data_IF_135657447825
#
_entry.id   IF_135657447825
#
_cell.length_a   1.000
_cell.length_b   1.000
_cell.length_c   1.000
_cell.angle_alpha   90.00
_cell.angle_beta   90.00
_cell.angle_gamma   90.00
#
_symmetry.space_group_name_H-M   'P 1'
#
loop_
_entity.id
_entity.type
_entity.pdbx_description
1 polymer ?
#
# COMPACT_ATOMS: atom_id res chain seq x y z
N UNK A 1 -43.40 -25.15 -21.57
CA UNK A 1 -41.58 -25.23 -21.05
C UNK A 1 -41.83 -24.74 -20.17
N UNK A 2 -41.67 -23.81 -18.83
CA UNK A 2 -40.97 -22.87 -17.84
C UNK A 2 -39.92 -22.36 -18.83
N UNK A 3 -39.21 -21.63 -19.24
CA UNK A 3 -38.12 -21.27 -19.21
C UNK A 3 -37.55 -20.51 -17.82
N UNK A 4 -37.33 -21.05 -16.49
CA UNK A 4 -36.80 -20.39 -15.26
C UNK A 4 -35.19 -19.83 -15.74
N UNK A 5 -36.06 -18.32 -15.82
CA UNK A 5 -34.80 -17.25 -15.88
C UNK A 5 -33.64 -17.63 -14.83
N UNK A 6 -32.78 -17.67 -15.15
CA UNK A 6 -31.49 -17.89 -13.79
C UNK A 6 -31.71 -16.40 -13.36
N UNK A 7 -31.30 -16.90 -12.11
CA UNK A 7 -31.58 -15.38 -10.99
C UNK A 7 -30.10 -14.51 -11.54
N UNK A 8 -30.90 -13.27 -11.67
CA UNK A 8 -29.91 -12.01 -12.14
C UNK A 8 -28.84 -11.73 -10.83
N UNK A 9 -27.61 -12.28 -11.17
CA UNK A 9 -26.71 -12.10 -9.66
C UNK A 9 -26.48 -10.18 -9.94
N UNK A 10 -26.39 -9.66 -8.50
CA UNK A 10 -26.23 -8.44 -8.16
C UNK A 10 -24.65 -8.45 -8.99
N UNK A 11 -24.50 -6.74 -9.57
CA UNK A 11 -23.10 -6.10 -9.94
C UNK A 11 -22.23 -6.40 -8.83
N UNK A 12 -20.97 -7.04 -9.32
CA UNK A 12 -19.53 -7.65 -8.44
C UNK A 12 -19.06 -5.77 -7.99
N UNK A 13 -19.21 -5.62 -7.09
CA UNK A 13 -18.00 -4.35 -6.31
C UNK A 13 -17.02 -4.59 -5.67
N UNK A 14 -16.34 -3.99 -6.14
CA UNK A 14 -14.30 -3.37 -5.75
C UNK A 14 -14.16 -2.64 -5.53
N UNK A 15 -13.38 -2.34 -4.25
CA UNK A 15 -12.90 -1.42 -3.52
C UNK A 15 -11.46 -1.16 -3.80
N UNK A 16 -11.28 -0.07 -4.26
CA UNK A 16 -9.59 -0.02 -4.42
C UNK A 16 -9.03 1.26 -3.29
N UNK A 17 -7.83 0.54 -2.37
CA UNK A 17 -7.39 1.88 -2.04
C UNK A 17 -6.02 1.97 -2.36
N UNK A 18 -5.92 3.47 -2.73
CA UNK A 18 -4.47 4.21 -2.90
C UNK A 18 -3.70 4.02 -1.87
N UNK A 19 -2.24 4.49 -1.87
CA UNK A 19 -1.24 4.79 -1.46
C UNK A 19 -1.62 6.28 -0.83
N UNK A 20 -1.01 6.45 0.38
CA UNK A 20 -0.61 7.76 0.63
C UNK A 20 -0.27 8.11 1.61
N UNK A 21 0.50 7.18 2.81
CA UNK A 21 1.01 6.99 4.30
C UNK A 21 0.03 7.58 5.22
N UNK A 22 0.69 8.56 5.93
CA UNK A 22 -0.58 8.86 6.83
C UNK A 22 -2.05 9.35 6.61
N UNK A 23 -2.46 9.78 5.37
CA UNK A 23 -3.88 10.04 5.27
C UNK A 23 -3.94 8.79 5.05
N UNK A 24 -4.08 7.62 5.52
CA UNK A 24 -4.71 6.14 5.25
C UNK A 24 -5.65 6.28 6.25
N UNK A 25 -6.11 7.35 7.71
CA UNK A 25 -6.96 7.34 8.13
C UNK A 25 -8.16 7.86 7.21
N UNK A 26 -8.10 9.00 6.62
CA UNK A 26 -9.28 8.98 5.73
C UNK A 26 -10.00 8.51 5.01
N UNK A 27 -9.16 6.76 4.26
CA UNK A 27 -9.81 5.94 3.80
C UNK A 27 -11.06 4.59 4.30
N UNK A 28 -10.46 4.82 6.27
CA UNK A 28 -11.19 4.42 7.28
C UNK A 28 -12.66 5.08 7.25
N UNK A 29 -12.67 6.05 7.39
CA UNK A 29 -14.13 7.32 7.09
C UNK A 29 -14.84 6.89 5.80
N UNK A 30 -14.35 6.44 5.09
CA UNK A 30 -14.88 6.26 3.85
C UNK A 30 -15.31 4.55 4.23
N UNK A 31 -14.79 4.06 4.65
CA UNK A 31 -15.32 2.40 4.82
C UNK A 31 -16.35 2.27 5.98
N UNK A 32 -16.31 3.35 7.02
CA UNK A 32 -17.16 3.31 8.08
C UNK A 32 -18.68 3.97 7.27
N UNK A 33 -18.75 4.47 6.16
CA UNK A 33 -19.21 4.99 5.53
C UNK A 33 -20.36 3.65 4.38
N UNK A 34 -19.13 3.57 3.81
CA UNK A 34 -19.60 1.98 3.09
C UNK A 34 -20.15 0.94 4.03
N UNK A 35 -19.88 0.48 5.37
CA UNK A 35 -20.59 0.09 6.34
C UNK A 35 -21.94 0.52 6.57
N UNK A 36 -22.60 1.73 7.15
CA UNK A 36 -23.03 2.61 7.64
C UNK A 36 -24.23 2.18 6.49
N UNK A 37 -23.97 2.47 5.14
CA UNK A 37 -25.12 2.21 3.90
C UNK A 37 -24.92 0.57 3.80
N UNK A 38 -24.35 -0.38 4.32
CA UNK A 38 -24.47 -1.57 3.94
C UNK A 38 -23.94 -2.21 2.15
N UNK A 39 -23.12 -0.95 1.35
CA UNK A 39 -22.30 -1.53 -0.02
C UNK A 39 -21.50 -2.86 0.47
N UNK A 40 -22.16 -3.80 -0.35
CA UNK A 40 -21.34 -5.53 -0.12
C UNK A 40 -19.76 -4.87 -1.38
N UNK A 41 -18.74 -5.46 -0.48
CA UNK A 41 -17.56 -5.52 -1.43
C UNK A 41 -17.41 -7.03 -1.57
N UNK A 42 -16.91 -7.13 -2.89
CA UNK A 42 -16.91 -8.29 -3.25
C UNK A 42 -15.01 -9.03 -3.42
N UNK A 43 -14.65 -7.91 -3.76
CA UNK A 43 -13.06 -7.55 -4.55
C UNK A 43 -12.50 -6.73 -3.74
N UNK A 44 -11.21 -6.51 -2.87
CA UNK A 44 -10.46 -5.35 -2.61
C UNK A 44 -9.36 -5.32 -3.08
N UNK A 45 -8.50 -4.47 -3.38
CA UNK A 45 -7.26 -4.20 -3.97
C UNK A 45 -6.90 -2.74 -3.42
N UNK A 46 -4.95 -2.99 -2.82
CA UNK A 46 -4.77 -1.55 -2.34
C UNK A 46 -3.19 -1.65 -2.39
N UNK A 47 -3.21 -0.29 -2.36
CA UNK A 47 -1.17 -0.19 -2.02
C UNK A 47 -1.12 0.41 -1.04
N UNK A 48 0.18 -0.09 -0.95
CA UNK A 48 0.76 0.97 0.70
C UNK A 48 0.10 0.70 1.59
N UNK A 49 0.16 2.10 2.17
CA UNK A 49 -0.73 2.20 3.56
C UNK A 49 -2.69 1.46 2.90
N UNK A 50 -2.88 1.52 2.24
CA UNK A 50 -4.16 0.99 1.59
C UNK A 50 -3.92 -0.29 1.04
N UNK A 51 -2.75 -1.40 0.94
CA UNK A 51 -3.16 -2.69 1.08
C UNK A 51 -3.16 -2.94 2.71
N UNK A 52 -2.30 -1.95 3.44
CA UNK A 52 -2.64 -2.45 5.04
C UNK A 52 -4.53 -2.39 5.39
N UNK A 53 -4.83 -1.20 5.20
CA UNK A 53 -6.26 -1.26 5.42
C UNK A 53 -6.86 -2.19 4.79
N UNK A 54 -7.10 -2.29 3.18
CA UNK A 54 -7.40 -3.39 2.34
C UNK A 54 -7.39 -4.51 2.72
N UNK A 55 -6.59 -5.24 3.65
CA UNK A 55 -5.89 -6.50 3.98
C UNK A 55 -6.50 -6.89 4.98
N UNK A 56 -6.14 -5.83 6.27
CA UNK A 56 -7.58 -6.20 7.53
C UNK A 56 -8.84 -6.10 6.93
N UNK A 57 -9.33 -5.44 6.07
CA UNK A 57 -10.86 -5.71 6.13
C UNK A 57 -11.40 -6.41 5.64
N UNK A 58 -10.42 -6.82 4.67
CA UNK A 58 -10.53 -8.15 3.70
C UNK A 58 -10.71 -9.29 4.57
N UNK A 59 -9.31 -9.48 5.76
CA UNK A 59 -9.96 -10.68 6.94
C UNK A 59 -10.71 -10.48 7.77
N UNK A 60 -11.72 -9.58 7.56
CA UNK A 60 -12.80 -9.38 8.36
C UNK A 60 -13.03 -8.12 9.53
N UNK A 61 -11.91 -7.25 9.96
CA UNK A 61 -11.78 -6.14 10.64
C UNK A 61 -12.42 -5.19 10.17
N UNK A 62 -13.75 -4.80 11.04
CA UNK A 62 -14.77 -3.65 10.47
C UNK A 62 -13.78 -2.25 10.63
N UNK A 63 -14.40 -1.58 9.86
CA UNK A 63 -14.00 0.07 9.97
C UNK A 63 -13.47 0.75 11.41
N UNK A 64 -14.30 0.55 12.13
CA UNK A 64 -14.41 0.97 13.71
C UNK A 64 -12.77 0.12 14.10
N UNK A 65 -12.65 -0.95 14.40
CA UNK A 65 -11.66 -1.68 14.77
C UNK A 65 -9.95 -1.09 14.37
N UNK A 66 -10.05 -1.01 12.55
CA UNK A 66 -9.44 -0.51 11.90
C UNK A 66 -8.62 0.49 12.43
N UNK A 67 -9.97 1.72 12.79
CA UNK A 67 -10.10 2.91 13.14
C UNK A 67 -9.33 3.35 14.91
N UNK A 68 -9.51 2.13 15.88
CA UNK A 68 -9.27 1.93 17.35
C UNK A 68 -8.05 1.71 16.76
N UNK A 69 -7.41 0.42 15.55
CA UNK A 69 -6.02 0.21 15.89
C UNK A 69 -5.14 1.31 15.51
N UNK A 70 -5.82 2.03 14.72
CA UNK A 70 -4.78 3.36 13.94
C UNK A 70 -4.59 4.28 14.92
N UNK A 71 -5.25 4.57 15.59
CA UNK A 71 -5.23 5.54 16.85
C UNK A 71 -4.40 4.72 18.05
N UNK A 72 -4.93 3.64 18.62
CA UNK A 72 -4.00 3.20 19.73
C UNK A 72 -2.33 2.65 19.36
N UNK A 73 -2.48 2.42 18.24
CA UNK A 73 -0.75 2.30 18.11
C UNK A 73 0.31 3.46 18.02
N UNK A 74 1.53 3.14 18.39
CA UNK A 74 2.65 4.18 18.45
C UNK A 74 3.08 3.51 16.90
N UNK A 75 2.79 3.72 15.50
CA UNK A 75 3.20 3.76 14.29
C UNK A 75 4.57 3.94 14.31
N UNK A 76 5.29 5.11 15.09
CA UNK A 76 6.83 5.61 15.01
C UNK A 76 7.31 4.60 15.56
N UNK A 77 7.06 4.17 16.73
CA UNK A 77 7.77 2.91 17.14
C UNK A 77 7.37 1.42 16.90
N UNK A 78 7.00 1.56 15.86
CA UNK A 78 6.58 0.45 15.13
C UNK A 78 7.38 0.15 13.62
N UNK A 79 7.28 1.35 12.65
CA UNK A 79 8.22 1.64 12.20
C UNK A 79 9.42 2.01 12.27
N UNK A 80 9.65 2.38 13.43
CA UNK A 80 11.13 2.58 13.48
C UNK A 80 12.39 1.76 14.21
N UNK A 81 11.69 0.03 13.71
CA UNK A 81 12.40 -1.15 14.45
C UNK A 81 13.25 -0.27 15.54
N UNK A 82 13.26 -0.22 16.77
CA UNK A 82 14.10 0.13 17.67
C UNK A 82 15.53 0.26 17.46
N UNK A 83 16.06 0.36 16.83
CA UNK A 83 17.69 0.44 17.07
C UNK A 83 18.21 1.86 17.45
N UNK A 84 18.15 1.50 18.24
CA UNK A 84 18.58 3.00 18.83
C UNK A 84 19.97 3.41 18.45
N UNK A 85 20.56 2.90 17.82
CA UNK A 85 21.77 3.39 17.27
C UNK A 85 21.38 4.30 15.97
N UNK A 86 20.43 4.25 15.58
CA UNK A 86 20.07 4.89 13.95
C UNK A 86 18.63 6.25 14.41
N UNK A 87 18.42 6.30 15.67
CA UNK A 87 17.14 6.84 16.08
C UNK A 87 17.94 8.54 16.77
N UNK A 88 19.04 8.60 16.95
CA UNK A 88 20.19 9.89 16.88
C UNK A 88 20.45 10.36 15.52
N UNK A 89 20.00 9.64 14.09
CA UNK A 89 20.40 10.07 13.30
C UNK A 89 19.18 10.25 12.03
N UNK A 90 18.00 9.92 12.85
CA UNK A 90 16.97 10.11 11.95
C UNK A 90 16.05 11.07 12.36
N UNK A 91 16.28 11.51 13.48
CA UNK A 91 15.61 12.97 13.38
C UNK A 91 16.13 13.99 14.22
N UNK A 92 16.13 14.91 12.94
CA UNK A 92 17.23 16.54 13.77
C UNK A 92 16.34 17.32 13.31
N UNK A 93 16.13 17.70 14.38
CA UNK A 93 15.12 19.39 15.04
C UNK A 93 16.48 20.21 14.72
N UNK A 94 15.72 21.04 13.62
CA UNK A 94 16.24 22.67 13.13
C UNK A 94 15.12 23.38 13.20
N UNK A 95 15.58 24.73 13.91
CA UNK A 95 14.76 25.25 13.82
C UNK A 95 12.60 25.24 14.71
N UNK A 96 13.22 24.41 15.42
CA UNK A 96 11.81 23.92 15.58
C UNK A 96 10.81 22.65 14.72
N UNK A 97 11.35 22.46 13.53
CA UNK A 97 11.10 21.98 12.72
C UNK A 97 11.60 20.30 12.66
N UNK A 98 11.05 19.34 13.48
CA UNK A 98 11.25 17.62 13.02
C UNK A 98 11.16 17.27 11.76
N UNK A 99 12.51 17.18 11.63
CA UNK A 99 13.01 16.28 9.69
C UNK A 99 12.82 14.91 10.02
N UNK A 100 11.55 14.23 9.76
CA UNK A 100 11.77 12.50 9.61
C UNK A 100 12.35 11.79 9.13
N UNK A 101 13.25 12.92 7.71
CA UNK A 101 14.60 12.10 7.21
C UNK A 101 15.52 13.00 6.65
N UNK A 102 16.94 12.67 7.40
CA UNK A 102 17.87 13.50 7.10
C UNK A 102 18.70 12.26 6.63
N UNK A 103 18.73 12.13 5.00
CA UNK A 103 20.10 11.46 4.71
C UNK A 103 21.46 11.82 4.71
N UNK A 104 21.84 11.33 5.50
CA UNK A 104 23.43 11.47 5.09
C UNK A 104 24.50 10.59 4.13
N UNK A 105 24.13 11.20 2.68
CA UNK A 105 24.67 10.88 1.91
C UNK A 105 26.23 10.92 1.76
N UNK A 106 26.91 9.38 2.65
CA UNK A 106 28.06 9.09 2.41
C UNK A 106 28.63 8.32 0.80
N UNK A 107 28.69 9.24 0.24
CA UNK A 107 29.81 8.81 -1.02
C UNK A 107 31.00 7.33 -0.76
N UNK A 108 30.41 6.81 -0.35
CA UNK A 108 31.82 5.93 -0.38
C UNK A 108 31.91 5.12 -1.85
N UNK A 109 32.71 5.91 -2.35
CA UNK A 109 33.67 5.00 -3.56
C UNK A 109 33.91 3.51 -3.25
N UNK A 110 33.49 2.52 -4.23
CA UNK A 110 33.52 1.30 -4.20
C UNK A 110 33.03 0.25 -3.32
N UNK A 111 31.99 -0.38 -3.69
CA UNK A 111 31.59 -1.89 -3.49
C UNK A 111 30.29 -1.97 -3.75
N UNK A 112 29.99 -2.72 -4.39
CA UNK A 112 29.00 -3.56 -5.13
C UNK A 112 27.80 -2.72 -4.84
N UNK A 113 26.50 -2.58 -5.49
CA UNK A 113 25.37 -1.23 -5.46
C UNK A 113 24.27 -2.43 -5.53
N UNK A 114 24.18 -3.64 -4.34
CA UNK A 114 23.41 -4.18 -3.82
C UNK A 114 23.35 -4.32 -2.42
N UNK A 115 23.42 -3.70 -1.51
CA UNK A 115 23.02 -3.34 -0.05
C UNK A 115 22.45 -1.78 0.45
N UNK A 116 21.23 -1.88 0.85
CA UNK A 116 20.56 -0.84 1.36
C UNK A 116 19.76 0.60 0.63
N UNK A 117 18.98 0.11 0.11
CA UNK A 117 17.87 1.18 -0.14
C UNK A 117 16.86 1.03 1.03
N UNK A 118 17.55 1.65 2.66
CA UNK A 118 16.02 1.07 3.41
C UNK A 118 17.20 1.28 4.64
N UNK A 119 16.75 2.22 5.47
CA UNK A 119 17.35 2.58 6.77
C UNK A 119 16.34 1.47 7.64
N UNK A 120 15.56 1.04 7.40
CA UNK A 120 14.91 0.19 8.37
C UNK A 120 14.28 -0.72 7.92
N UNK A 121 14.17 -1.59 8.78
CA UNK A 121 14.01 -3.52 8.18
C UNK A 121 12.69 -3.68 8.34
N UNK A 122 11.99 -2.56 8.77
CA UNK A 122 10.65 -3.11 9.15
C UNK A 122 10.05 -4.40 9.53
N UNK A 123 10.75 -5.28 10.77
CA UNK A 123 10.23 -6.28 10.93
C UNK A 123 9.15 -6.17 12.34
N UNK A 124 9.20 -5.18 13.33
CA UNK A 124 8.28 -4.63 13.91
C UNK A 124 6.92 -4.81 13.35
N UNK A 125 6.69 -4.01 12.50
CA UNK A 125 5.98 -3.49 11.33
C UNK A 125 4.87 -4.67 10.74
N UNK A 126 5.87 -5.56 10.15
CA UNK A 126 5.93 -7.29 9.71
C UNK A 126 5.25 -8.20 10.94
N UNK A 127 6.02 -8.44 11.75
CA UNK A 127 5.30 -8.99 13.22
C UNK A 127 3.62 -8.20 13.82
N UNK A 128 3.81 -7.15 13.74
CA UNK A 128 2.53 -6.31 13.61
C UNK A 128 1.29 -7.32 13.11
N UNK A 129 1.90 -6.88 12.06
CA UNK A 129 0.91 -7.13 10.59
C UNK A 129 0.14 -8.64 10.35
N UNK A 130 1.36 -9.29 10.73
CA UNK A 130 1.38 -11.13 11.19
C UNK A 130 0.46 -11.61 12.46
N UNK A 131 0.73 -11.05 13.33
CA UNK A 131 0.05 -10.59 14.38
C UNK A 131 -1.36 -10.70 14.29
N UNK A 132 -1.88 -9.43 13.61
CA UNK A 132 -3.08 -9.21 13.14
C UNK A 132 -3.98 -10.14 12.59
N UNK A 133 -3.13 -10.49 11.29
CA UNK A 133 -3.68 -11.85 10.64
C UNK A 133 -4.01 -13.02 11.02
N UNK A 134 -2.86 -13.41 12.25
CA UNK A 134 -3.29 -14.81 12.65
C UNK A 134 -4.23 -14.83 13.65
N UNK A 135 -4.66 -13.46 14.37
CA UNK A 135 -5.62 -13.01 15.06
C UNK A 135 -7.11 -12.67 14.51
N UNK A 136 -7.01 -12.39 13.28
CA UNK A 136 -8.19 -11.77 12.26
C UNK A 136 -9.59 -12.75 12.32
N UNK A 137 -10.79 -12.10 12.87
CA UNK A 137 -11.82 -12.30 12.77
C UNK A 137 -12.06 -13.52 11.72
N UNK A 138 -11.78 -13.39 10.43
CA UNK A 138 -11.50 -14.54 9.59
C UNK A 138 -10.39 -16.21 10.37
N UNK A 139 -9.73 -15.56 11.09
CA UNK A 139 -9.41 -16.89 11.62
C UNK A 139 -9.65 -17.52 12.36
N UNK A 140 -10.25 -16.21 13.29
CA UNK A 140 -11.04 -16.90 14.49
C UNK A 140 -12.52 -17.50 14.33
N UNK A 141 -12.97 -17.66 13.17
CA UNK A 141 -14.25 -18.41 13.07
C UNK A 141 -15.72 -17.32 12.98
N UNK A 142 -15.17 -15.75 13.33
CA UNK A 142 -16.27 -15.14 12.98
C UNK A 142 -16.77 -14.71 11.95
N UNK A 143 -16.32 -14.63 10.76
CA UNK A 143 -16.25 -14.37 9.87
C UNK A 143 -16.07 -15.69 8.58
N UNK A 144 -16.92 -16.03 7.50
CA UNK A 144 -16.65 -17.36 7.77
C UNK A 144 -15.78 -17.77 6.14
N UNK A 145 -14.92 -15.97 5.23
CA UNK A 145 -14.29 -16.30 4.25
C UNK A 145 -13.55 -15.11 4.41
N UNK A 146 -12.22 -14.48 3.80
CA UNK A 146 -11.90 -13.49 3.48
C UNK A 146 -12.50 -12.83 2.21
N UNK A 147 -12.60 -11.66 1.87
CA UNK A 147 -13.34 -11.11 0.84
C UNK A 147 -11.42 -11.28 -0.42
N UNK A 148 -11.91 -11.83 -1.16
CA UNK A 148 -10.48 -11.76 -2.39
C UNK A 148 -10.32 -10.55 -1.89
N UNK A 149 -8.48 -10.06 -2.21
CA UNK A 149 -7.97 -9.39 -2.21
C UNK A 149 -6.81 -9.37 -2.65
N UNK A 150 -6.00 -8.08 -3.54
CA UNK A 150 -4.40 -8.09 -4.40
C UNK A 150 -4.29 -7.28 -3.19
N UNK A 151 -2.78 -6.86 -3.68
CA UNK A 151 -2.08 -5.90 -3.07
C UNK A 151 -0.92 -5.63 -4.39
N UNK A 152 -0.92 -4.13 -4.66
CA UNK A 152 0.42 -4.10 -5.31
C UNK A 152 1.67 -3.43 -4.87
N UNK A 153 3.15 -4.15 -5.25
CA UNK A 153 4.64 -4.28 -5.12
C UNK A 153 5.24 -3.54 -6.62
N UNK A 154 5.97 -3.24 -6.45
CA UNK A 154 7.07 -3.30 -7.63
C UNK A 154 8.68 -3.88 -7.69
N UNK A 155 8.57 -4.70 -8.42
CA UNK A 155 9.91 -5.64 -8.30
C UNK A 155 11.08 -4.64 -9.60
N UNK A 156 12.42 -3.93 -8.33
CA UNK A 156 12.73 -3.17 -9.09
C UNK A 156 14.22 -4.03 -9.71
N UNK A 157 14.16 -5.43 -9.59
CA UNK A 157 14.86 -5.98 -11.05
C UNK A 157 14.58 -5.97 -12.25
N UNK A 158 13.48 -6.58 -11.86
CA UNK A 158 12.69 -6.59 -13.24
C UNK A 158 12.11 -4.83 -14.02
N UNK A 159 11.80 -4.20 -13.01
CA UNK A 159 11.36 -3.10 -13.31
C UNK A 159 9.56 -3.33 -13.43
N UNK A 160 8.95 -4.23 -13.14
CA UNK A 160 7.46 -4.28 -13.06
C UNK A 160 6.67 -4.31 -11.78
N UNK A 161 5.71 -3.94 -12.57
CA UNK A 161 4.18 -4.44 -10.96
C UNK A 161 4.25 -6.01 -10.61
N UNK A 162 3.79 -6.21 -9.23
CA UNK A 162 4.04 -7.48 -9.16
C UNK A 162 2.46 -7.20 -7.93
N UNK A 163 1.68 -7.76 -9.07
CA UNK A 163 0.72 -8.30 -7.84
C UNK A 163 0.29 -9.20 -7.16
N UNK A 164 0.36 -9.00 -5.80
CA UNK A 164 0.30 -10.09 -4.46
C UNK A 164 -1.23 -10.53 -4.23
N UNK A 165 -1.31 -11.51 -4.91
CA UNK A 165 -2.93 -12.02 -4.31
C UNK A 165 -2.86 -13.41 -3.45
N UNK A 166 -1.91 -13.61 -3.13
CA UNK A 166 -1.64 -14.95 -2.88
C UNK A 166 -0.34 -15.25 -2.07
N UNK A 167 0.08 -16.03 -0.46
CA UNK A 167 0.62 -16.14 -0.25
C UNK A 167 0.72 -15.60 1.33
N UNK A 168 1.86 -15.48 1.84
CA UNK A 168 1.17 -14.66 3.38
C UNK A 168 0.92 -13.09 3.34
N UNK A 169 -0.43 -12.99 3.69
CA UNK A 169 -1.25 -11.53 3.34
C UNK A 169 0.10 -10.36 4.62
N UNK A 170 0.40 -10.96 5.45
CA UNK A 170 1.40 -9.86 6.52
C UNK A 170 2.59 -9.41 5.76
N UNK A 171 3.22 -10.12 4.89
CA UNK A 171 4.45 -10.07 3.99
C UNK A 171 4.25 -9.46 2.96
N UNK A 172 2.56 -9.77 1.92
CA UNK A 172 2.64 -8.87 0.96
C UNK A 172 2.22 -7.54 1.49
N UNK A 173 1.39 -7.26 2.27
CA UNK A 173 0.94 -5.78 2.77
C UNK A 173 2.79 -5.40 3.14
N UNK A 174 3.10 -5.92 3.86
CA UNK A 174 4.61 -5.13 4.23
C UNK A 174 5.98 -5.04 2.66
N UNK A 175 5.41 -5.64 1.92
CA UNK A 175 6.10 -5.70 0.72
C UNK A 175 5.85 -4.49 -0.21
N UNK A 176 4.30 -4.06 0.03
CA UNK A 176 3.94 -3.29 -0.68
C UNK A 176 3.85 -2.22 0.08
N UNK A 177 4.24 -1.58 1.55
CA UNK A 177 4.37 -0.36 2.02
C UNK A 177 5.85 -0.10 2.20
N UNK A 178 6.71 -0.99 1.65
CA UNK A 178 8.28 -0.67 1.35
C UNK A 178 8.75 0.32 0.65
N UNK A 179 8.76 1.50 1.00
CA UNK A 179 8.75 2.81 0.70
C UNK A 179 10.43 2.79 0.03
N UNK A 180 11.04 2.74 -0.99
CA UNK A 180 12.68 3.09 -0.99
C UNK A 180 13.18 4.20 -0.12
N UNK A 181 14.30 4.02 0.43
CA UNK A 181 15.10 5.01 0.83
C UNK A 181 14.42 5.18 2.41
N UNK A 182 13.15 4.21 2.98
CA UNK A 182 12.79 4.24 4.58
C UNK A 182 12.84 2.68 4.97
N UNK A 183 11.91 1.76 4.00
CA UNK A 183 12.48 0.59 4.66
C UNK A 183 13.70 -0.56 3.33
N UNK A 184 13.67 -1.41 4.02
CA UNK A 184 14.49 -2.71 3.27
C UNK A 184 13.60 -3.27 2.56
N UNK A 185 14.11 -3.52 1.05
CA UNK A 185 12.85 -4.29 0.03
C UNK A 185 12.42 -5.27 0.40
N UNK A 186 11.91 -5.81 0.39
CA UNK A 186 11.27 -7.10 0.55
C UNK A 186 11.50 -8.49 -0.36
N UNK A 187 12.99 -9.21 -0.06
CA UNK A 187 13.05 -10.41 -1.19
C UNK A 187 12.08 -11.76 -1.30
N UNK A 188 11.43 -11.46 -2.12
CA UNK A 188 10.16 -12.48 -2.87
C UNK A 188 11.07 -13.89 -3.72
N UNK A 189 11.24 -14.84 -3.64
CA UNK A 189 11.80 -15.57 -4.31
C UNK A 189 13.01 -14.95 -5.53
N UNK A 190 12.91 -14.85 -6.47
CA UNK A 190 13.64 -13.88 -7.41
C UNK A 190 13.63 -12.67 -7.82
N UNK A 191 12.76 -12.10 -6.84
CA UNK A 191 11.93 -10.52 -6.65
C UNK A 191 12.89 -9.85 -5.53
N UNK A 192 13.03 -8.71 -6.00
CA UNK A 192 13.19 -7.29 -4.58
C UNK A 192 12.31 -6.86 -4.91
N UNK A 193 11.21 -6.70 -4.69
CA UNK A 193 10.11 -6.04 -3.90
C UNK A 193 9.87 -4.72 -2.82
N UNK A 194 9.58 -3.32 -3.15
CA UNK A 194 9.15 -2.23 -2.56
C UNK A 194 7.72 -1.84 -3.38
N UNK A 195 7.72 -0.40 -2.64
CA UNK A 195 6.18 0.10 -2.24
C UNK A 195 5.85 0.32 -3.86
N UNK A 196 4.64 -0.68 -4.04
CA UNK A 196 3.67 -0.59 -5.05
C UNK A 196 3.39 1.20 -5.58
N UNK A 197 3.12 1.68 -4.86
CA UNK A 197 3.03 3.51 -5.48
C UNK A 197 4.02 4.08 -6.41
N UNK A 198 4.88 3.26 -6.56
CA UNK A 198 5.94 3.52 -7.51
C UNK A 198 5.51 3.05 -8.87
N UNK A 199 4.77 2.06 -9.04
CA UNK A 199 4.22 2.29 -10.55
C UNK A 199 2.78 1.91 -10.28
N UNK A 200 1.67 1.99 -9.66
CA UNK A 200 0.41 2.06 -9.55
C UNK A 200 0.01 1.73 -8.04
N UNK A 201 -0.38 3.14 -8.10
CA UNK A 201 -0.59 3.69 -6.69
C UNK A 201 -2.62 3.80 -6.58
N UNK A 202 -3.18 3.91 -7.56
CA UNK A 202 -4.47 3.79 -7.58
C UNK A 202 -4.47 2.16 -8.59
N UNK A 203 -4.99 1.28 -7.67
CA UNK A 203 -5.08 -0.22 -8.37
C UNK A 203 -6.42 -0.62 -9.36
N UNK A 204 -7.10 0.18 -10.19
CA UNK A 204 -8.27 0.07 -10.13
C UNK A 204 -7.87 -1.31 -10.98
N UNK A 205 -7.44 -1.48 -12.32
CA UNK A 205 -7.26 -2.25 -13.37
C UNK A 205 -7.09 -3.67 -12.20
N UNK A 206 -6.52 -3.53 -11.22
CA UNK A 206 -6.03 -4.84 -10.25
C UNK A 206 -7.65 -5.41 -9.92
N UNK A 207 -8.72 -4.95 -9.23
CA UNK A 207 -9.95 -4.86 -8.88
C UNK A 207 -10.84 -5.43 -10.13
N UNK A 208 -10.42 -4.45 -11.61
CA UNK A 208 -11.28 -5.02 -12.41
C UNK A 208 -10.98 -6.70 -13.14
N UNK A 209 -9.66 -6.66 -12.82
CA UNK A 209 -8.99 -8.26 -13.24
C UNK A 209 -9.51 -9.45 -12.96
N UNK A 210 -9.72 -8.79 -11.16
CA UNK A 210 -10.64 -9.95 -10.11
C UNK A 210 -12.24 -9.82 -10.48
N UNK A 211 -12.56 -9.10 -11.63
CA UNK A 211 -14.37 -9.61 -11.79
C UNK A 211 -14.87 -8.43 -10.87
N UNK A 212 -14.56 -7.25 -10.66
CA UNK A 212 -15.11 -6.21 -10.57
C UNK A 212 -15.95 -5.57 -11.47
N UNK A 213 -17.75 -5.67 -11.43
CA UNK A 213 -18.31 -5.16 -12.44
C UNK A 213 -18.58 -3.55 -12.35
N UNK A 214 -18.35 -2.79 -10.79
CA UNK A 214 -19.09 -1.07 -10.24
C UNK A 214 -17.76 -1.15 -9.42
N UNK A 215 -16.64 -0.12 -9.64
CA UNK A 215 -15.25 0.24 -8.46
C UNK A 215 -15.34 1.37 -8.13
N UNK A 216 -14.80 1.43 -6.72
CA UNK A 216 -14.99 2.35 -6.11
C UNK A 216 -13.55 2.23 -5.55
N UNK A 217 -13.37 3.44 -6.17
CA UNK A 217 -11.77 3.73 -5.66
C UNK A 217 -11.78 5.27 -4.68
N UNK A 218 -10.85 4.66 -3.28
CA UNK A 218 -10.70 5.87 -2.69
C UNK A 218 -9.02 6.12 -2.97
N UNK A 219 -9.03 7.65 -3.06
CA UNK A 219 -7.66 7.69 -3.30
C UNK A 219 -7.01 9.08 -2.58
N UNK A 220 -5.95 8.97 -1.71
CA UNK A 220 -5.36 9.61 -0.43
C UNK A 220 -4.65 10.60 -1.28
N UNK A 221 -4.36 11.15 -2.63
CA UNK A 221 -3.33 11.64 -2.85
C UNK A 221 -4.06 12.92 -3.63
N UNK A 222 -3.59 14.39 -3.11
CA UNK A 222 -4.08 15.69 -3.81
C UNK A 222 -3.85 15.93 -5.08
N UNK A 223 -4.17 16.30 -6.08
CA UNK A 223 -3.63 17.03 -7.10
C UNK A 223 -2.29 16.47 -7.72
N UNK A 224 -2.28 15.22 -8.09
CA UNK A 224 -1.25 14.70 -8.85
C UNK A 224 -1.27 15.24 -10.71
N UNK A 225 -2.51 15.77 -11.39
CA UNK A 225 -2.97 16.08 -12.48
C UNK A 225 -1.25 17.22 -12.67
N UNK A 226 -0.96 18.11 -12.20
CA UNK A 226 0.02 19.23 -12.51
C UNK A 226 1.07 19.42 -11.98
N UNK A 227 1.13 17.83 -11.47
CA UNK A 227 2.86 18.50 -10.18
C UNK A 227 3.78 17.56 -11.48
N UNK A 228 3.97 18.30 -12.44
CA UNK A 228 5.63 18.32 -12.85
C UNK A 228 6.61 18.09 -11.78
N UNK A 229 6.77 18.17 -10.55
CA UNK A 229 7.49 18.07 -9.67
C UNK A 229 7.46 16.63 -9.14
N UNK A 230 8.34 15.80 -9.11
CA UNK A 230 8.47 14.71 -8.86
C UNK A 230 9.26 14.75 -7.19
N UNK A 231 8.38 14.39 -6.33
CA UNK A 231 9.07 13.67 -4.97
C UNK A 231 10.49 13.45 -4.71
N UNK A 232 10.32 12.64 -5.89
CA UNK A 232 11.52 11.46 -6.00
C UNK A 232 12.81 12.65 -7.18
N UNK A 233 12.30 13.64 -7.50
CA UNK A 233 13.43 14.67 -8.26
C UNK A 233 14.64 14.29 -7.59
N UNK A 234 14.84 14.45 -7.11
CA UNK A 234 16.19 14.31 -5.65
C UNK A 234 17.16 13.30 -6.48
N UNK A 235 16.28 11.85 -6.64
CA UNK A 235 16.85 10.97 -7.23
C UNK A 235 17.41 10.67 -9.32
N UNK A 236 17.11 11.85 -9.41
CA UNK A 236 17.68 12.17 -11.10
C UNK A 236 19.32 12.69 -10.59
N UNK A 237 19.92 11.65 -11.57
CA UNK A 237 21.21 11.65 -11.48
C UNK A 237 22.24 10.29 -11.07
N UNK A 238 21.57 9.38 -10.11
CA UNK A 238 21.81 8.66 -9.70
C UNK A 238 21.93 7.22 -10.19
N UNK A 239 21.34 7.35 -11.80
CA UNK A 239 21.17 6.03 -12.22
C UNK A 239 20.52 4.97 -12.13
N UNK A 240 20.52 4.49 -13.56
CA UNK A 240 19.48 3.03 -13.22
C UNK A 240 17.95 3.61 -12.98
N UNK A 241 17.57 2.26 -11.88
CA UNK A 241 16.15 2.28 -11.48
C UNK A 241 15.55 3.84 -10.78
N UNK A 242 16.42 4.44 -10.12
CA UNK A 242 16.13 5.92 -9.68
C UNK A 242 15.86 6.88 -10.18
N UNK A 243 16.85 6.84 -11.15
CA UNK A 243 16.58 7.66 -12.14
C UNK A 243 15.24 7.66 -13.37
N UNK A 244 14.54 6.53 -13.26
CA UNK A 244 13.57 5.92 -14.03
C UNK A 244 12.61 6.13 -13.15
N UNK A 245 12.48 5.89 -11.51
CA UNK A 245 11.10 6.36 -10.81
C UNK A 245 11.40 7.89 -10.62
N UNK A 246 12.20 8.78 -10.98
CA UNK A 246 12.25 10.16 -11.16
C UNK A 246 11.42 10.61 -12.17
N UNK A 247 11.34 9.57 -13.25
CA UNK A 247 10.32 10.13 -14.71
C UNK A 247 8.67 9.94 -14.66
N UNK A 248 8.68 9.36 -12.74
CA UNK A 248 6.99 9.19 -12.17
C UNK A 248 6.14 8.24 -13.66
N UNK A 249 6.97 7.02 -13.56
CA UNK A 249 6.06 6.25 -14.72
C UNK A 249 4.80 6.00 -14.01
N UNK A 250 4.28 5.61 -12.64
CA UNK A 250 3.33 5.72 -11.90
C UNK A 250 2.23 6.99 -12.43
N UNK A 251 2.10 7.99 -13.06
CA UNK A 251 1.16 9.01 -13.50
C UNK A 251 1.02 8.51 -14.80
N UNK A 252 1.86 8.02 -15.57
CA UNK A 252 0.54 7.86 -16.36
C UNK A 252 -0.61 6.58 -16.13
N UNK A 253 -0.04 5.73 -15.48
CA UNK A 253 -0.85 4.86 -15.23
C UNK A 253 -1.95 4.98 -14.41
N UNK A 254 -1.95 5.60 -13.22
CA UNK A 254 -2.67 6.71 -12.37
C UNK A 254 -3.92 7.02 -12.69
N UNK A 255 -3.36 7.69 -14.05
CA UNK A 255 -4.26 8.13 -14.47
C UNK A 255 -5.32 7.56 -15.70
N UNK A 256 -4.62 6.27 -15.79
CA UNK A 256 -5.94 5.70 -17.01
C UNK A 256 -6.62 5.31 -15.66
N UNK A 257 -6.27 4.35 -14.68
CA UNK A 257 -6.86 3.80 -13.57
C UNK A 257 -8.18 4.63 -12.51
N UNK A 258 -7.69 6.32 -12.48
CA UNK A 258 -8.51 7.18 -12.08
C UNK A 258 -9.80 7.29 -12.77
N UNK A 259 -9.48 7.43 -14.01
CA UNK A 259 -11.19 7.29 -15.46
C UNK A 259 -11.78 6.03 -15.35
N UNK A 260 -10.95 5.26 -14.97
CA UNK A 260 -11.72 3.72 -14.68
C UNK A 260 -12.62 3.18 -13.69
N UNK A 261 -12.68 4.17 -12.61
CA UNK A 261 -13.15 3.88 -11.58
C UNK A 261 -14.79 4.56 -11.73
N UNK A 262 -15.72 3.95 -11.19
CA UNK A 262 -17.05 4.48 -11.27
C UNK A 262 -17.45 5.31 -10.31
N UNK A 263 -17.01 5.06 -9.16
CA UNK A 263 -17.05 6.09 -7.96
C UNK A 263 -15.97 5.92 -7.20
N UNK A 264 -15.23 7.62 -7.90
CA UNK A 264 -13.81 8.10 -7.18
C UNK A 264 -14.12 9.29 -6.03
N UNK A 265 -13.10 8.85 -5.03
CA UNK A 265 -13.33 9.48 -3.74
C UNK A 265 -12.08 10.02 -3.46
N UNK A 266 -11.72 11.66 -3.47
CA UNK A 266 -10.58 12.28 -2.98
C UNK A 266 -10.76 12.90 -2.07
#
# INVERSE_FOLDING_TARGET
QQTTKAPVSRPKIGLVLGGGGAKGAAAVGVLKEIERVGIPIDYIAGTSIGSIIGGLYAEGYRANDIDTLFRSQDWLSLMADRDTTLMGKVFKEEDGVYYLFGFPVRRKAGTGANEAFGLLHGDHIYNFLDTLVAHSPVQRGLQQKPIPFACVAFDIRKQQEIVLDTGSLARNMRASMAIPGVFKPIPLDTMTLVDGGMINNLPVDVVRKMGADIVIAIDLQQNKHDDNHSPLAFLKGMGGVLDWLAERPDIKKYNVNRTQADIYIN
#
